data_IF_710471889997
#
_entry.id   IF_710471889997
#
_cell.length_a   1.000
_cell.length_b   1.000
_cell.length_c   1.000
_cell.angle_alpha   90.00
_cell.angle_beta   90.00
_cell.angle_gamma   90.00
#
_symmetry.space_group_name_H-M   'P 1'
#
loop_
_entity.id
_entity.type
_entity.pdbx_description
1 polymer ?
#
# COMPACT_ATOMS: atom_id res chain seq x y z
N UNK A 1 -28.94 -35.51 43.43
CA UNK A 1 -29.65 -34.24 42.35
C UNK A 1 -28.23 -33.70 43.10
N UNK A 2 -27.59 -33.57 42.00
CA UNK A 2 -26.26 -32.81 42.12
C UNK A 2 -26.09 -31.61 41.60
N UNK A 3 -26.85 -30.52 41.64
CA UNK A 3 -26.50 -29.13 41.14
C UNK A 3 -25.21 -28.74 41.22
N UNK A 4 -25.29 -29.29 39.64
CA UNK A 4 -24.01 -28.26 38.82
C UNK A 4 -23.68 -26.81 39.31
N UNK A 5 -23.29 -26.37 40.78
CA UNK A 5 -22.74 -24.86 40.23
C UNK A 5 -22.19 -24.10 39.07
N UNK A 6 -23.20 -23.76 38.19
CA UNK A 6 -22.21 -22.87 37.24
C UNK A 6 -21.17 -21.89 37.92
N UNK A 7 -20.12 -21.68 38.13
CA UNK A 7 -19.85 -20.89 38.79
C UNK A 7 -18.82 -19.94 37.64
N UNK A 8 -19.59 -18.60 37.62
CA UNK A 8 -19.69 -17.80 36.62
C UNK A 8 -18.26 -17.09 37.01
N UNK A 9 -17.24 -17.76 35.33
CA UNK A 9 -15.91 -16.94 35.85
C UNK A 9 -15.65 -15.58 36.23
N UNK A 10 -14.89 -14.82 36.49
CA UNK A 10 -15.03 -13.61 37.06
C UNK A 10 -14.51 -12.68 36.08
N UNK A 11 -14.70 -11.43 35.32
CA UNK A 11 -14.62 -11.00 34.10
C UNK A 11 -13.10 -10.45 34.77
N UNK A 12 -11.92 -10.74 33.61
CA UNK A 12 -11.12 -9.91 33.66
C UNK A 12 -10.94 -9.01 33.43
N UNK A 13 -10.39 -7.67 34.38
CA UNK A 13 -10.43 -6.20 33.80
C UNK A 13 -9.33 -6.18 34.01
N UNK A 14 -8.18 -5.29 33.17
CA UNK A 14 -7.56 -4.60 32.76
C UNK A 14 -7.19 -3.16 32.82
N UNK A 15 -6.68 -2.17 33.65
CA UNK A 15 -6.54 -0.62 32.66
C UNK A 15 -5.75 -0.47 31.22
N UNK A 16 -6.09 0.27 30.80
CA UNK A 16 -4.93 0.50 29.19
C UNK A 16 -3.59 1.21 29.82
N UNK A 17 -2.58 0.61 29.07
CA UNK A 17 -1.25 1.28 29.58
C UNK A 17 -1.37 2.67 29.52
N UNK A 18 -1.79 3.24 28.18
CA UNK A 18 -1.72 4.71 27.93
C UNK A 18 -2.46 5.90 28.05
N UNK A 19 -4.10 5.36 28.20
CA UNK A 19 -5.54 5.58 28.08
C UNK A 19 -5.77 5.54 29.49
N UNK A 20 -5.53 5.33 30.44
CA UNK A 20 -5.99 5.39 32.00
C UNK A 20 -5.27 6.33 32.61
N UNK A 21 -5.96 7.67 32.47
CA UNK A 21 -5.03 8.93 32.60
C UNK A 21 -5.66 8.91 34.77
N UNK A 22 -4.80 9.46 35.33
CA UNK A 22 -5.02 9.39 36.50
C UNK A 22 -6.01 10.94 36.66
N UNK A 23 -6.44 11.64 36.10
CA UNK A 23 -7.26 13.00 35.68
C UNK A 23 -8.18 12.56 34.84
N UNK A 24 -8.52 11.59 34.74
CA UNK A 24 -9.74 11.34 33.75
C UNK A 24 -11.04 11.79 34.17
N UNK A 25 -12.17 11.89 34.04
CA UNK A 25 -13.14 12.07 34.78
C UNK A 25 -14.14 11.00 34.45
N UNK A 26 -14.14 10.07 33.53
CA UNK A 26 -15.18 8.92 33.11
C UNK A 26 -14.43 7.26 32.84
N UNK A 27 -14.47 6.77 33.35
CA UNK A 27 -14.09 5.25 32.94
C UNK A 27 -14.71 4.81 31.82
N UNK A 28 -14.48 4.29 30.64
CA UNK A 28 -15.19 3.43 29.76
C UNK A 28 -14.16 1.87 29.69
N UNK A 29 -15.53 1.26 29.98
CA UNK A 29 -14.83 -0.63 30.26
C UNK A 29 -15.57 -1.17 28.58
N UNK A 30 -14.46 -1.45 27.45
CA UNK A 30 -14.45 -2.26 26.76
C UNK A 30 -14.78 -3.80 26.50
N UNK A 31 -15.11 -4.94 25.89
CA UNK A 31 -14.79 -6.38 25.64
C UNK A 31 -13.73 -6.45 24.85
N UNK A 32 -12.72 -6.65 25.27
CA UNK A 32 -11.68 -7.38 24.45
C UNK A 32 -12.08 -8.54 24.21
N UNK A 33 -12.23 -8.86 22.69
CA UNK A 33 -12.22 -9.88 21.70
C UNK A 33 -11.14 -11.49 21.95
N UNK A 34 -11.88 -12.56 22.63
CA UNK A 34 -10.74 -13.84 23.05
C UNK A 34 -11.32 -14.79 22.71
N UNK A 35 -10.99 -15.60 22.54
CA UNK A 35 -11.38 -16.83 22.15
C UNK A 35 -11.29 -18.18 23.48
N UNK A 36 -11.24 -17.25 24.53
CA UNK A 36 -11.52 -18.03 25.69
C UNK A 36 -13.22 -18.26 26.51
N UNK A 37 -13.15 -18.87 27.28
CA UNK A 37 -14.70 -19.06 27.69
C UNK A 37 -14.49 -17.28 29.07
N UNK A 38 -13.61 -17.26 29.55
CA UNK A 38 -13.73 -15.58 30.04
C UNK A 38 -13.41 -14.19 29.76
N UNK A 39 -14.89 -13.15 29.93
CA UNK A 39 -14.90 -12.41 29.53
C UNK A 39 -14.02 -11.31 30.30
N UNK A 40 -13.19 -10.69 29.05
CA UNK A 40 -12.33 -9.79 29.12
C UNK A 40 -12.59 -8.33 28.69
N UNK A 41 -12.07 -7.34 29.47
CA UNK A 41 -12.63 -6.26 29.46
C UNK A 41 -11.22 -5.23 29.87
N UNK A 42 -11.22 -4.03 28.88
CA UNK A 42 -10.22 -3.71 28.68
C UNK A 42 -10.99 -2.08 29.60
N UNK A 43 -10.40 -1.39 30.47
CA UNK A 43 -10.55 -0.16 30.79
C UNK A 43 -9.64 1.11 30.28
N UNK A 44 -10.57 2.26 29.79
CA UNK A 44 -9.89 3.72 29.34
C UNK A 44 -10.27 4.82 30.31
N UNK A 45 -9.58 5.05 31.24
CA UNK A 45 -9.69 6.65 32.18
C UNK A 45 -9.47 7.70 31.58
N UNK A 46 -10.45 8.49 31.23
CA UNK A 46 -10.31 9.40 30.09
C UNK A 46 -11.20 10.84 30.67
N UNK A 47 -11.14 12.32 29.78
CA UNK A 47 -11.56 12.97 29.65
C UNK A 47 -13.07 13.02 28.82
N UNK A 48 -13.89 13.59 29.81
CA UNK A 48 -15.44 13.50 28.93
C UNK A 48 -15.36 15.02 28.00
N UNK A 49 -14.98 16.14 28.48
CA UNK A 49 -14.37 17.04 26.99
C UNK A 49 -14.27 16.81 26.18
N UNK A 50 -13.40 15.71 25.92
CA UNK A 50 -12.21 15.52 24.94
C UNK A 50 -13.31 14.84 23.68
N UNK A 51 -13.86 13.73 23.95
CA UNK A 51 -14.94 12.96 23.43
C UNK A 51 -16.38 13.83 22.98
N UNK A 52 -16.88 14.65 23.89
CA UNK A 52 -18.11 15.83 23.82
C UNK A 52 -17.68 16.43 22.81
N UNK A 53 -16.34 16.99 22.91
CA UNK A 53 -15.85 17.75 21.88
C UNK A 53 -16.10 17.59 20.51
N UNK A 54 -15.86 16.30 20.11
CA UNK A 54 -16.22 15.61 19.10
C UNK A 54 -17.18 14.85 18.58
N UNK A 55 -18.13 14.16 19.52
CA UNK A 55 -20.08 13.88 19.50
C UNK A 55 -20.70 14.68 20.65
N UNK A 56 -21.88 14.95 19.90
CA UNK A 56 -23.28 14.86 21.03
C UNK A 56 -23.78 13.53 21.64
N UNK A 57 -23.14 12.64 21.13
CA UNK A 57 -23.67 11.32 20.93
C UNK A 57 -22.82 11.35 22.65
N UNK A 58 -21.48 11.37 22.76
CA UNK A 58 -20.83 11.61 23.87
C UNK A 58 -21.29 12.15 25.45
N UNK A 59 -21.83 13.49 24.29
CA UNK A 59 -22.24 14.48 25.65
C UNK A 59 -23.27 14.06 26.11
N UNK A 60 -24.25 13.46 25.35
CA UNK A 60 -25.55 13.21 25.92
C UNK A 60 -25.30 11.46 26.85
N UNK A 61 -24.66 11.09 26.10
CA UNK A 61 -24.25 9.61 27.00
C UNK A 61 -23.61 10.17 28.37
N UNK A 62 -22.95 11.00 28.49
CA UNK A 62 -22.16 11.44 29.73
C UNK A 62 -23.35 12.21 31.02
N UNK A 63 -23.70 13.20 30.31
CA UNK A 63 -25.31 13.86 30.73
C UNK A 63 -25.98 12.73 31.29
N UNK A 64 -26.27 11.36 30.89
CA UNK A 64 -27.11 10.49 31.27
C UNK A 64 -26.44 9.89 32.51
N UNK A 65 -25.30 9.13 32.43
CA UNK A 65 -24.36 8.53 33.33
C UNK A 65 -24.28 9.57 34.35
N UNK A 66 -24.40 11.20 34.39
CA UNK A 66 -23.87 11.67 35.80
C UNK A 66 -25.80 11.72 36.45
N UNK A 67 -26.92 11.83 35.94
CA UNK A 67 -27.99 12.20 36.21
C UNK A 67 -28.51 10.85 37.23
N UNK A 68 -28.20 9.63 36.51
CA UNK A 68 -28.41 8.29 37.14
C UNK A 68 -27.11 8.12 38.51
N UNK A 69 -27.72 7.55 39.16
CA UNK A 69 -26.44 7.08 40.41
C UNK A 69 -26.18 5.79 39.85
N UNK A 70 -25.33 5.67 38.53
CA UNK A 70 -24.77 4.26 37.09
C UNK A 70 -23.61 3.49 38.66
N UNK A 71 -22.87 2.48 38.06
CA UNK A 71 -21.98 2.19 38.51
C UNK A 71 -20.76 2.62 38.09
N UNK A 72 -19.80 2.63 38.95
CA UNK A 72 -18.65 3.52 39.15
C UNK A 72 -17.70 2.45 39.60
N UNK A 73 -16.56 2.97 39.03
CA UNK A 73 -15.11 2.31 39.20
C UNK A 73 -13.87 3.75 39.26
N UNK A 74 -13.07 3.61 40.69
CA UNK A 74 -12.53 3.94 41.37
C UNK A 74 -12.57 5.58 41.44
N UNK A 75 -14.45 5.77 41.61
CA UNK A 75 -14.85 6.48 42.37
C UNK A 75 -15.38 7.96 40.77
N UNK A 76 -15.05 6.76 39.88
CA UNK A 76 -15.31 7.78 38.51
C UNK A 76 -16.31 6.99 37.73
N UNK A 77 -17.74 7.58 37.46
CA UNK A 77 -18.48 7.20 35.88
C UNK A 77 -18.11 6.21 35.32
N UNK A 78 -18.66 4.57 35.43
CA UNK A 78 -18.50 3.75 34.71
C UNK A 78 -19.48 3.51 33.61
N UNK A 79 -18.93 3.40 32.08
CA UNK A 79 -19.93 3.16 31.11
C UNK A 79 -19.10 2.12 30.43
N UNK A 80 -20.19 1.33 30.26
CA UNK A 80 -20.38 0.19 29.54
C UNK A 80 -19.91 0.18 27.73
N UNK A 81 -19.31 0.17 27.43
CA UNK A 81 -19.35 0.02 25.98
C UNK A 81 -19.50 -0.94 24.93
N UNK A 82 -19.81 -1.01 24.24
CA UNK A 82 -20.22 -2.68 23.47
C UNK A 82 -19.58 -2.88 22.26
N UNK A 83 -18.65 -1.70 21.90
CA UNK A 83 -17.83 -1.94 21.31
C UNK A 83 -16.30 -2.42 21.48
N UNK A 84 -15.56 -2.99 20.84
CA UNK A 84 -14.24 -3.86 20.81
C UNK A 84 -12.91 -2.58 21.28
N UNK A 85 -12.26 -3.21 22.45
CA UNK A 85 -11.55 -2.21 23.42
C UNK A 85 -10.25 -1.60 21.73
N UNK A 86 -10.13 -2.55 21.40
CA UNK A 86 -8.73 -1.82 20.04
C UNK A 86 -9.24 -0.90 19.12
N UNK A 87 -10.79 -1.02 18.85
CA UNK A 87 -11.12 -0.18 17.96
C UNK A 87 -11.38 0.94 19.03
N UNK A 88 -11.88 1.25 20.11
CA UNK A 88 -12.16 2.35 21.00
C UNK A 88 -10.74 2.58 21.75
N UNK A 89 -9.35 1.93 21.69
CA UNK A 89 -8.39 2.22 22.13
C UNK A 89 -7.62 3.25 20.90
N UNK A 90 -7.31 3.18 19.30
CA UNK A 90 -7.59 3.74 18.35
C UNK A 90 -8.22 4.46 18.10
N UNK A 91 -9.69 4.98 18.56
CA UNK A 91 -10.53 6.13 18.47
C UNK A 91 -10.04 7.19 19.65
N UNK A 92 -9.52 6.28 20.55
CA UNK A 92 -9.13 7.53 21.38
C UNK A 92 -7.51 8.30 21.60
N UNK A 93 -6.68 7.24 21.06
CA UNK A 93 -5.44 7.31 20.78
C UNK A 93 -5.71 8.91 20.03
N UNK A 94 -6.26 8.67 18.55
CA UNK A 94 -6.45 9.82 17.41
C UNK A 94 -6.69 10.74 17.93
N UNK A 95 -7.74 10.82 19.36
CA UNK A 95 -8.25 12.10 19.54
C UNK A 95 -7.38 13.11 20.82
N UNK A 96 -6.26 11.90 21.43
CA UNK A 96 -5.47 12.26 22.31
C UNK A 96 -3.98 12.58 21.98
N UNK A 97 -4.13 11.71 20.93
CA UNK A 97 -2.33 12.06 20.22
C UNK A 97 -2.63 11.58 18.75
N UNK A 98 -3.18 13.01 18.09
CA UNK A 98 -3.11 12.55 16.53
C UNK A 98 -1.87 12.58 15.75
N UNK A 99 -1.02 12.93 16.39
CA UNK A 99 0.71 12.95 16.16
C UNK A 99 0.83 11.67 15.59
N UNK A 100 0.57 10.61 16.11
CA UNK A 100 0.99 9.05 16.29
C UNK A 100 0.80 8.71 14.79
N UNK A 101 -0.79 9.06 14.36
CA UNK A 101 -0.80 8.97 13.00
C UNK A 101 -0.18 9.77 12.08
N UNK A 102 -0.31 11.20 12.31
CA UNK A 102 -0.87 12.09 11.28
C UNK A 102 1.09 12.14 10.91
N UNK A 103 1.97 12.14 11.69
CA UNK A 103 3.16 12.20 11.47
C UNK A 103 4.12 11.15 11.39
N UNK A 104 3.33 9.56 10.94
CA UNK A 104 3.64 8.39 10.85
C UNK A 104 3.30 7.76 9.30
N UNK A 105 3.82 8.76 8.68
CA UNK A 105 3.62 8.78 7.00
C UNK A 105 4.26 6.69 6.72
N UNK A 106 3.07 6.61 6.02
CA UNK A 106 3.55 5.39 5.09
C UNK A 106 3.66 3.94 5.74
N UNK A 107 2.97 3.97 6.98
CA UNK A 107 3.45 2.75 8.02
C UNK A 107 2.06 2.09 7.75
N UNK A 108 3.05 0.36 7.83
CA UNK A 108 2.13 -0.49 7.45
C UNK A 108 0.47 -0.88 7.86
N UNK A 109 0.76 -1.00 9.69
CA UNK A 109 -0.05 -0.44 10.25
C UNK A 109 -1.28 0.39 9.93
N UNK A 110 -1.03 1.62 9.92
CA UNK A 110 -1.92 2.62 9.80
C UNK A 110 -3.82 2.52 9.25
N UNK A 111 -3.44 1.54 8.38
CA UNK A 111 -5.09 1.25 7.77
C UNK A 111 -5.87 0.42 8.94
N UNK A 112 -4.94 -0.72 9.09
CA UNK A 112 -5.62 -1.40 10.53
C UNK A 112 -6.10 -0.69 11.37
N UNK A 113 -4.86 0.18 12.41
CA UNK A 113 -5.23 0.75 13.53
C UNK A 113 -6.38 1.70 13.08
N UNK A 114 -6.93 2.18 11.83
CA UNK A 114 -7.46 3.20 11.59
C UNK A 114 -9.16 2.32 11.15
N UNK A 115 -9.47 1.49 11.16
CA UNK A 115 -10.02 0.67 10.27
C UNK A 115 -11.56 0.86 11.42
N UNK A 116 -11.28 0.35 12.53
CA UNK A 116 -12.20 0.24 13.18
C UNK A 116 -12.38 1.59 13.96
N UNK A 117 -11.12 2.50 14.09
CA UNK A 117 -11.55 4.00 14.70
C UNK A 117 -12.39 4.73 13.82
N UNK A 118 -12.35 4.54 12.72
CA UNK A 118 -13.07 5.46 11.44
C UNK A 118 -14.56 5.06 11.84
N UNK A 119 -15.12 3.46 12.13
CA UNK A 119 -16.28 2.90 12.37
C UNK A 119 -17.09 3.62 13.20
N UNK A 120 -15.85 3.59 14.57
CA UNK A 120 -16.66 4.23 15.57
C UNK A 120 -16.73 5.37 15.41
N UNK A 121 -16.01 6.22 14.96
CA UNK A 121 -15.90 8.07 14.80
C UNK A 121 -17.57 7.70 13.99
N UNK A 122 -17.95 7.05 13.14
CA UNK A 122 -19.50 7.31 11.94
C UNK A 122 -20.35 6.61 13.18
N UNK A 123 -20.18 5.79 14.31
CA UNK A 123 -21.27 5.42 15.33
C UNK A 123 -21.53 6.53 15.75
N UNK A 124 -20.32 7.07 16.51
CA UNK A 124 -20.52 8.02 17.61
C UNK A 124 -20.69 9.45 16.82
N UNK A 125 -20.79 10.02 15.33
CA UNK A 125 -21.20 11.17 15.10
C UNK A 125 -20.15 12.13 14.89
N UNK A 126 -18.88 11.31 14.21
CA UNK A 126 -17.83 12.28 14.55
C UNK A 126 -17.35 12.71 13.11
N UNK A 127 -18.42 13.03 12.29
CA UNK A 127 -18.19 13.34 10.99
C UNK A 127 -16.19 13.91 10.30
N UNK A 128 -15.94 15.00 11.13
CA UNK A 128 -14.65 15.25 10.96
C UNK A 128 -13.74 14.77 11.36
N UNK A 129 -13.19 13.84 12.21
CA UNK A 129 -12.74 12.69 12.85
C UNK A 129 -12.44 11.52 11.83
N UNK A 130 -13.82 11.28 11.45
CA UNK A 130 -13.73 9.99 10.20
C UNK A 130 -13.21 10.44 9.07
N UNK A 131 -13.17 11.85 8.81
CA UNK A 131 -13.28 12.20 7.75
C UNK A 131 -11.60 12.27 7.24
N UNK A 132 -11.11 12.90 8.79
CA UNK A 132 -9.56 13.25 9.18
C UNK A 132 -8.97 11.71 8.94
N UNK A 133 -9.54 10.46 9.42
CA UNK A 133 -9.07 9.27 9.19
C UNK A 133 -8.86 8.65 8.17
N UNK A 134 -10.06 8.81 7.20
CA UNK A 134 -9.83 8.20 5.86
C UNK A 134 -9.21 8.71 5.08
N UNK A 135 -8.97 10.04 4.99
CA UNK A 135 -7.60 11.37 4.38
C UNK A 135 -6.28 10.59 5.05
N UNK A 136 -6.32 10.41 6.36
CA UNK A 136 -4.93 9.98 6.60
C UNK A 136 -4.25 9.02 5.70
N UNK A 137 -5.42 7.65 5.72
CA UNK A 137 -5.04 6.69 5.11
C UNK A 137 -4.68 6.64 3.31
N UNK A 138 -5.78 7.35 3.18
CA UNK A 138 -5.90 7.77 1.46
C UNK A 138 -4.31 8.61 0.89
N UNK A 139 -3.78 9.30 1.86
CA UNK A 139 -2.39 10.35 1.50
C UNK A 139 -0.90 9.43 1.52
N UNK A 140 -1.56 8.15 2.06
CA UNK A 140 0.06 7.21 1.48
C UNK A 140 -0.16 6.75 -0.02
N UNK A 141 -1.03 6.42 -0.14
CA UNK A 141 -1.47 6.10 -1.72
C UNK A 141 -1.25 6.54 -2.93
N UNK A 142 -0.40 6.32 -3.67
CA UNK A 142 -0.52 7.40 -5.06
C UNK A 142 -2.10 7.43 -5.95
N UNK A 143 -2.32 8.15 -6.59
CA UNK A 143 -3.68 8.27 -7.68
C UNK A 143 -3.13 8.60 -8.66
N UNK A 144 -1.89 9.14 -8.97
CA UNK A 144 -1.84 9.52 -10.53
C UNK A 144 -0.23 8.75 -10.26
N UNK A 145 0.14 8.50 -12.04
CA UNK A 145 1.50 7.65 -11.80
C UNK A 145 2.82 8.81 -11.79
N UNK A 146 2.70 9.80 -11.77
CA UNK A 146 3.26 10.63 -11.29
C UNK A 146 4.01 10.04 -10.01
N UNK A 147 2.89 10.64 -9.34
CA UNK A 147 2.72 10.23 -7.76
C UNK A 147 3.23 8.77 -7.20
N UNK A 148 3.02 7.86 -7.82
CA UNK A 148 3.73 6.37 -7.86
C UNK A 148 5.37 6.31 -8.16
N UNK A 149 5.79 7.21 -9.38
CA UNK A 149 6.58 6.82 -9.43
C UNK A 149 7.99 7.52 -8.88
N UNK A 150 7.37 8.71 -7.25
CA UNK A 150 8.10 9.37 -6.16
C UNK A 150 8.08 8.44 -5.46
N UNK A 151 6.94 8.11 -5.23
CA UNK A 151 6.81 6.39 -4.02
C UNK A 151 7.86 5.16 -4.25
N UNK A 152 8.04 4.56 -6.17
CA UNK A 152 8.91 4.09 -6.00
C UNK A 152 10.40 4.37 -5.74
N UNK A 153 10.60 5.76 -6.15
CA UNK A 153 12.25 5.84 -6.06
C UNK A 153 12.26 6.40 -4.71
N UNK A 154 11.59 6.88 -3.77
CA UNK A 154 11.53 6.73 -2.20
C UNK A 154 11.96 5.03 -1.77
N UNK A 155 11.32 4.05 -2.55
CA UNK A 155 11.75 2.72 -2.23
C UNK A 155 13.25 2.37 -2.78
N UNK A 156 13.11 2.77 -4.07
CA UNK A 156 14.98 2.15 -4.87
C UNK A 156 15.86 3.11 -3.45
N UNK A 157 15.61 4.19 -3.03
CA UNK A 157 16.99 4.70 -2.36
C UNK A 157 16.67 4.18 -0.76
N UNK A 158 15.88 3.76 -0.20
CA UNK A 158 16.13 2.34 0.84
C UNK A 158 16.62 1.22 0.59
N UNK A 159 16.33 0.89 -0.53
CA UNK A 159 17.17 -0.39 -1.21
C UNK A 159 18.53 -0.09 -1.06
N UNK A 160 19.08 0.96 -1.49
CA UNK A 160 20.45 1.33 -1.90
C UNK A 160 20.88 1.28 -0.49
N UNK A 161 20.20 2.08 0.40
CA UNK A 161 20.81 2.05 1.73
C UNK A 161 20.92 0.53 2.36
N UNK A 162 20.25 -0.12 2.09
CA UNK A 162 20.40 -1.62 2.92
C UNK A 162 21.00 -2.11 2.21
N UNK A 163 21.74 -1.34 1.02
CA UNK A 163 22.89 -2.81 0.27
C UNK A 163 24.28 -2.06 0.81
N UNK A 164 23.78 -0.63 0.93
CA UNK A 164 25.70 -0.15 1.74
C UNK A 164 26.32 -1.00 2.84
N UNK A 165 27.55 -1.46 2.56
CA UNK A 165 27.87 -1.55 3.83
C UNK A 165 28.65 -1.28 4.88
N UNK A 166 28.39 0.00 5.09
CA UNK A 166 28.78 0.95 6.09
C UNK A 166 27.28 1.09 7.10
N UNK A 167 26.10 1.39 6.76
CA UNK A 167 24.77 1.76 7.00
C UNK A 167 24.69 0.94 8.56
N UNK A 168 24.45 1.53 9.37
CA UNK A 168 24.46 1.22 10.84
C UNK A 168 22.66 1.10 11.39
N UNK A 169 21.91 1.38 9.97
CA UNK A 169 19.96 1.07 10.82
C UNK A 169 20.05 -0.56 10.03
N UNK A 170 19.04 -1.21 10.65
CA UNK A 170 18.42 -1.86 10.84
C UNK A 170 16.71 -1.70 9.92
N UNK A 171 17.11 -1.56 8.36
CA UNK A 171 15.86 -1.04 7.78
C UNK A 171 14.81 -2.42 7.17
N UNK A 172 13.90 -2.37 7.15
CA UNK A 172 12.79 -3.36 6.43
C UNK A 172 12.01 -2.69 5.73
N UNK A 173 11.90 -2.54 4.14
CA UNK A 173 11.54 -1.70 3.44
C UNK A 173 10.10 -1.46 3.64
N UNK A 174 9.01 -3.11 3.82
CA UNK A 174 8.05 -3.81 4.09
C UNK A 174 7.28 -3.18 5.19
N UNK A 175 8.58 -2.32 6.48
CA UNK A 175 7.93 -1.31 7.65
C UNK A 175 7.77 0.01 7.20
N UNK A 176 7.78 0.62 6.07
CA UNK A 176 8.47 1.93 5.74
C UNK A 176 7.45 1.94 4.59
N UNK A 177 6.58 1.32 4.05
CA UNK A 177 5.77 1.07 2.74
C UNK A 177 4.39 1.42 3.39
N UNK A 178 3.29 1.70 2.79
CA UNK A 178 1.86 1.40 2.88
C UNK A 178 1.24 -0.20 2.41
N UNK A 179 0.89 -1.30 3.53
CA UNK A 179 0.61 -2.55 3.03
C UNK A 179 -0.61 -2.61 2.40
N UNK A 180 -1.02 -3.56 1.32
CA UNK A 180 -1.85 -3.36 -0.07
C UNK A 180 -2.76 -3.78 0.94
N UNK A 181 -3.29 -4.98 1.31
CA UNK A 181 -4.31 -5.52 1.79
C UNK A 181 -4.81 -5.29 2.55
N UNK A 182 -4.19 -4.62 4.36
CA UNK A 182 -4.70 -3.39 4.89
C UNK A 182 -5.62 -2.08 4.36
N UNK A 183 -4.71 -1.67 3.55
CA UNK A 183 -5.73 -0.85 2.54
C UNK A 183 -6.37 -0.86 1.95
N UNK A 184 -6.93 -2.06 1.34
CA UNK A 184 -7.91 -2.45 0.36
C UNK A 184 -8.83 -2.37 1.60
N UNK A 185 -8.75 -3.48 2.82
CA UNK A 185 -9.51 -3.62 3.47
C UNK A 185 -10.60 -2.23 4.11
N UNK A 186 -9.22 -1.00 4.41
CA UNK A 186 -9.87 -0.10 4.74
C UNK A 186 -10.78 0.89 3.81
N UNK A 187 -10.27 0.87 2.70
CA UNK A 187 -11.03 1.44 1.23
C UNK A 187 -11.91 0.69 1.17
N UNK A 188 -12.85 -0.54 1.60
CA UNK A 188 -14.15 -0.93 1.11
C UNK A 188 -14.99 -0.64 2.21
N UNK A 189 -14.38 -0.89 3.51
CA UNK A 189 -15.04 -0.38 4.84
C UNK A 189 -15.54 1.07 4.84
N UNK A 190 -14.49 2.04 4.08
CA UNK A 190 -14.66 3.90 4.34
C UNK A 190 -14.96 4.02 3.86
N UNK A 191 -15.18 3.88 2.57
CA UNK A 191 -15.43 4.40 0.57
C UNK A 191 -13.77 4.95 0.37
N UNK A 192 -13.09 4.87 0.21
CA UNK A 192 -12.29 5.45 -0.79
C UNK A 192 -11.47 4.69 -1.75
N UNK A 193 -12.58 4.67 -2.78
CA UNK A 193 -11.94 3.73 -4.04
C UNK A 193 -10.90 4.21 -4.81
N UNK A 194 -10.55 5.63 -4.71
CA UNK A 194 -9.38 6.26 -5.50
C UNK A 194 -8.10 5.30 -5.07
N UNK A 195 -8.05 5.16 -3.93
CA UNK A 195 -6.84 4.03 -4.22
C UNK A 195 -6.64 2.77 -4.27
N UNK A 196 -7.85 2.26 -4.75
CA UNK A 196 -7.90 0.86 -5.04
C UNK A 196 -6.63 0.67 -6.45
N UNK A 197 -6.89 1.47 -7.39
CA UNK A 197 -5.82 1.07 -8.24
C UNK A 197 -4.54 0.66 -7.97
N UNK A 198 -3.75 1.43 -7.29
CA UNK A 198 -2.78 1.72 -6.51
C UNK A 198 -2.29 0.40 -5.59
N UNK A 199 -3.30 0.15 -4.73
CA UNK A 199 -3.34 -1.25 -3.71
C UNK A 199 -3.38 -2.46 -4.32
N UNK A 200 -4.06 -2.39 -5.22
CA UNK A 200 -3.99 -3.89 -6.07
C UNK A 200 -3.29 -4.20 -6.85
N UNK A 201 -2.84 -2.97 -7.50
CA UNK A 201 -1.47 -3.33 -8.52
C UNK A 201 0.01 -3.39 -7.62
N UNK A 202 0.16 -2.74 -6.51
CA UNK A 202 1.13 -3.12 -5.15
C UNK A 202 0.80 -4.44 -4.84
N UNK A 203 -0.31 -5.27 -4.78
CA UNK A 203 -0.47 -6.13 -4.40
C UNK A 203 0.30 -7.35 -5.24
N UNK A 204 -0.66 -7.19 -6.70
CA UNK A 204 0.22 -8.08 -7.69
C UNK A 204 1.31 -8.09 -7.97
N UNK A 205 2.33 -7.26 -7.49
CA UNK A 205 3.68 -7.47 -7.19
C UNK A 205 4.30 -7.75 -6.75
N UNK A 206 3.43 -8.26 -5.31
CA UNK A 206 3.99 -9.38 -3.98
C UNK A 206 4.27 -10.80 -4.39
N UNK A 207 4.97 -11.60 -4.57
CA UNK A 207 4.35 -12.90 -4.00
C UNK A 207 3.29 -13.26 -3.19
N UNK A 208 2.87 -14.11 -3.34
CA UNK A 208 1.82 -14.76 -2.41
C UNK A 208 2.62 -15.77 -1.33
N UNK A 209 4.24 -16.22 -1.57
CA UNK A 209 4.39 -17.04 -0.60
C UNK A 209 5.57 -15.55 0.32
N UNK A 210 5.14 -13.86 0.01
CA UNK A 210 5.72 -13.38 1.16
C UNK A 210 4.55 -12.68 2.27
N UNK A 211 4.45 -13.89 3.02
CA UNK A 211 3.52 -13.20 3.93
C UNK A 211 4.00 -12.64 5.06
N UNK A 212 2.88 -11.33 5.86
CA UNK A 212 3.61 -11.06 6.56
C UNK A 212 4.40 -11.25 7.72
N UNK A 213 3.35 -12.33 8.28
CA UNK A 213 3.45 -13.04 9.33
C UNK A 213 5.04 -13.61 9.24
N UNK A 214 6.14 -13.77 8.47
CA UNK A 214 6.68 -14.14 8.23
C UNK A 214 7.82 -13.09 8.37
N UNK A 215 7.64 -11.76 8.66
CA UNK A 215 8.38 -11.05 8.49
C UNK A 215 9.53 -10.95 9.85
N UNK A 216 8.86 -11.26 10.96
CA UNK A 216 9.66 -11.36 12.17
C UNK A 216 11.09 -12.81 11.90
N UNK A 217 10.79 -13.65 11.00
CA UNK A 217 12.09 -14.81 10.41
C UNK A 217 13.02 -13.58 9.50
N UNK A 218 12.73 -12.48 9.25
CA UNK A 218 13.64 -12.34 8.63
C UNK A 218 14.67 -11.28 9.85
N UNK A 219 15.40 -11.38 10.77
CA UNK A 219 15.97 -10.69 11.42
C UNK A 219 16.97 -9.86 10.74
N UNK A 220 17.15 -9.72 9.58
CA UNK A 220 18.16 -8.72 8.65
C UNK A 220 17.53 -7.56 7.98
N UNK A 221 18.16 -6.52 7.75
CA UNK A 221 17.67 -5.56 6.19
C UNK A 221 17.26 -6.31 5.07
N UNK A 222 16.03 -5.97 4.62
CA UNK A 222 15.31 -6.34 3.76
C UNK A 222 14.84 -5.56 2.67
N UNK A 223 14.86 -5.85 1.31
CA UNK A 223 14.09 -5.17 0.74
C UNK A 223 12.44 -5.46 0.50
N UNK A 224 12.50 -6.84 0.51
CA UNK A 224 11.36 -7.54 0.25
C UNK A 224 10.06 -6.82 0.98
N UNK A 225 8.98 -6.91 0.06
CA UNK A 225 7.69 -6.77 0.29
C UNK A 225 7.12 -7.77 0.72
N UNK A 226 6.03 -7.73 1.70
CA UNK A 226 4.77 -8.60 2.24
C UNK A 226 3.07 -7.85 2.43
N UNK A 227 3.10 -8.65 2.34
CA UNK A 227 1.27 -8.71 2.36
C UNK A 227 0.47 -9.60 3.45
N UNK A 228 -0.38 -9.14 4.05
CA UNK A 228 -0.88 -9.65 4.89
C UNK A 228 -2.37 -10.55 4.17
N UNK A 229 -1.40 -11.35 3.73
CA UNK A 229 -2.25 -12.20 2.68
C UNK A 229 -3.75 -12.85 3.21
N UNK A 230 -3.85 -13.42 4.51
CA UNK A 230 -4.83 -14.40 5.59
C UNK A 230 -6.03 -13.37 5.75
N UNK A 231 -5.67 -11.65 5.55
CA UNK A 231 -6.78 -10.57 5.68
C UNK A 231 -7.37 -10.38 4.50
N UNK A 232 -6.85 -10.76 2.88
CA UNK A 232 -7.19 -10.60 1.54
C UNK A 232 -8.64 -11.27 1.62
N UNK A 233 -9.97 -10.55 1.41
CA UNK A 233 -11.16 -11.27 1.15
C UNK A 233 -10.90 -12.15 -0.63
N UNK A 234 -11.85 -13.11 -0.61
CA UNK A 234 -11.63 -14.21 -1.51
C UNK A 234 -11.83 -13.38 -2.72
N UNK A 235 -12.85 -12.37 -2.73
CA UNK A 235 -13.12 -11.81 -3.55
C UNK A 235 -11.82 -10.83 -4.10
N UNK A 236 -11.37 -9.94 -2.87
CA UNK A 236 -10.36 -9.33 -3.77
C UNK A 236 -8.86 -10.13 -3.95
N UNK A 237 -8.68 -11.55 -3.76
CA UNK A 237 -7.87 -12.17 -4.07
C UNK A 237 -8.13 -12.79 -5.71
N UNK A 238 -9.33 -12.83 -6.17
CA UNK A 238 -10.07 -13.17 -7.76
C UNK A 238 -10.03 -11.81 -8.19
N UNK A 239 -9.94 -10.93 -7.50
CA UNK A 239 -9.63 -9.34 -8.48
C UNK A 239 -8.10 -8.94 -8.66
N UNK A 240 -7.52 -9.39 -7.72
CA UNK A 240 -5.47 -9.23 -7.54
C UNK A 240 -5.19 -10.64 -9.09
N UNK A 241 -5.72 -11.93 -8.97
CA UNK A 241 -5.46 -12.38 -9.86
C UNK A 241 -5.71 -11.91 -11.50
N UNK A 242 -6.81 -11.84 -11.67
CA UNK A 242 -7.67 -11.14 -12.78
C UNK A 242 -6.53 -10.29 -13.20
N UNK A 243 -6.30 -9.22 -12.49
CA UNK A 243 -5.66 -8.07 -12.65
C UNK A 243 -3.95 -8.26 -13.20
N UNK A 244 -3.41 -9.16 -12.90
CA UNK A 244 -2.67 -9.85 -12.95
C UNK A 244 -2.27 -10.23 -14.48
N UNK A 245 -3.40 -11.61 -14.95
CA UNK A 245 -3.72 -11.90 -15.98
C UNK A 245 -3.47 -10.92 -17.12
N UNK A 246 -4.63 -9.79 -16.94
CA UNK A 246 -4.67 -8.67 -17.57
C UNK A 246 -3.46 -8.27 -17.91
N UNK A 247 -2.43 -7.59 -16.99
CA UNK A 247 -1.50 -7.29 -16.77
C UNK A 247 -0.07 -8.16 -17.71
N UNK A 248 -0.64 -9.41 -17.59
CA UNK A 248 0.49 -9.88 -18.18
C UNK A 248 -0.07 -9.67 -19.81
N UNK A 249 -1.55 -10.18 -20.23
CA UNK A 249 -2.06 -9.58 -21.64
C UNK A 249 -1.54 -8.88 -21.95
N UNK A 250 -1.43 -7.61 -21.08
CA UNK A 250 -0.98 -6.38 -21.88
C UNK A 250 0.35 -6.51 -21.80
N UNK A 251 1.36 -6.93 -20.90
CA UNK A 251 2.82 -7.19 -21.43
C UNK A 251 3.56 -8.10 -22.72
N UNK A 252 2.60 -8.48 -22.70
CA UNK A 252 2.92 -9.82 -24.17
C UNK A 252 2.15 -8.69 -25.47
N UNK A 253 1.04 -7.70 -25.42
CA UNK A 253 0.59 -6.49 -26.59
C UNK A 253 1.95 -5.95 -27.20
N UNK A 254 2.29 -4.81 -25.43
CA UNK A 254 3.43 -4.41 -25.68
C UNK A 254 5.16 -4.93 -26.59
N UNK A 255 5.13 -6.05 -25.94
CA UNK A 255 6.09 -6.48 -26.63
C UNK A 255 5.64 -6.94 -27.97
N UNK A 256 4.92 -7.79 -28.69
CA UNK A 256 4.34 -7.39 -30.21
C UNK A 256 4.61 -6.21 -30.36
N UNK A 257 4.44 -5.09 -30.15
CA UNK A 257 4.26 -3.96 -30.43
C UNK A 257 5.91 -3.24 -30.88
N UNK A 258 6.18 -3.62 -30.15
CA UNK A 258 7.89 -3.02 -29.70
C UNK A 258 8.97 -3.83 -30.76
N UNK A 259 7.95 -4.84 -30.65
CA UNK A 259 8.76 -6.20 -31.67
C UNK A 259 8.52 -5.84 -33.44
N UNK A 260 7.33 -5.33 -33.65
CA UNK A 260 6.95 -4.64 -34.97
C UNK A 260 7.85 -3.65 -35.12
N UNK A 261 8.57 -3.12 -34.20
CA UNK A 261 9.51 -1.82 -34.67
C UNK A 261 8.51 -0.24 -34.14
N UNK A 262 7.21 -0.29 -33.28
CA UNK A 262 6.75 0.81 -32.52
C UNK A 262 7.28 0.89 -31.22
N UNK A 263 7.89 2.11 -30.92
CA UNK A 263 7.54 3.38 -31.68
C UNK A 263 8.76 3.96 -32.67
N UNK A 264 8.86 3.90 -33.72
CA UNK A 264 9.97 4.58 -34.44
C UNK A 264 9.01 5.86 -34.84
N UNK A 265 10.34 6.94 -35.28
CA UNK A 265 9.84 8.29 -35.18
C UNK A 265 9.58 7.91 -37.33
N UNK A 266 8.31 8.75 -37.09
CA UNK A 266 8.19 8.47 -38.97
C UNK A 266 9.47 8.63 -39.61
N UNK A 267 10.32 10.07 -38.92
CA UNK A 267 11.72 11.01 -39.58
C UNK A 267 12.64 9.91 -39.67
N UNK A 268 12.56 8.78 -38.66
CA UNK A 268 13.65 7.82 -38.26
C UNK A 268 15.23 8.28 -39.63
N UNK A 269 15.91 9.33 -39.65
CA UNK A 269 17.18 9.38 -39.89
C UNK A 269 18.30 8.78 -39.50
N UNK A 270 18.36 7.12 -39.62
CA UNK A 270 19.03 6.76 -39.31
C UNK A 270 19.63 6.06 -40.76
N UNK A 271 20.82 6.95 -41.64
CA UNK A 271 21.27 6.01 -42.52
C UNK A 271 22.07 5.12 -42.02
N UNK A 272 22.20 3.95 -43.19
CA UNK A 272 23.36 2.91 -43.51
C UNK A 272 24.60 3.59 -43.45
N UNK A 273 25.13 4.73 -42.75
CA UNK A 273 26.23 5.67 -42.82
C UNK A 273 27.27 4.13 -41.84
N UNK A 274 27.92 3.81 -42.41
CA UNK A 274 28.97 2.95 -42.17
C UNK A 274 30.00 4.27 -41.88
N UNK A 275 30.45 4.30 -41.00
CA UNK A 275 31.64 5.24 -40.54
C UNK A 275 32.48 3.80 -40.15
N UNK A 276 33.26 3.14 -41.32
CA UNK A 276 34.42 2.53 -40.84
C UNK A 276 34.23 1.23 -39.92
N UNK A 277 32.96 0.63 -40.01
CA UNK A 277 33.32 -1.04 -39.75
C UNK A 277 32.12 -1.86 -40.83
N UNK A 278 32.40 -2.74 -41.35
CA UNK A 278 32.05 -3.87 -41.87
C UNK A 278 31.04 -4.81 -41.41
N UNK A 279 30.06 -4.05 -41.14
CA UNK A 279 28.80 -4.78 -40.80
C UNK A 279 28.62 -5.78 -42.11
N UNK A 280 28.54 -7.16 -41.73
CA UNK A 280 28.59 -8.36 -42.65
C UNK A 280 27.33 -9.16 -42.76
N UNK A 281 25.95 -8.69 -42.29
CA UNK A 281 24.50 -8.52 -41.85
C UNK A 281 23.94 -8.66 -43.07
N UNK A 282 23.38 -8.88 -43.83
CA UNK A 282 22.28 -9.06 -44.90
C UNK A 282 21.45 -7.42 -44.71
N UNK A 283 21.65 -6.63 -45.31
CA UNK A 283 20.34 -5.83 -45.62
C UNK A 283 18.89 -5.80 -45.66
N UNK A 284 18.59 -5.99 -44.19
CA UNK A 284 17.24 -5.80 -43.48
C UNK A 284 16.34 -5.24 -43.70
N UNK A 285 14.73 -5.11 -44.19
CA UNK A 285 14.11 -3.84 -44.88
C UNK A 285 13.83 -2.86 -43.52
N UNK A 286 14.59 -3.14 -42.65
CA UNK A 286 14.16 -2.51 -41.03
C UNK A 286 15.24 -1.39 -40.66
N UNK A 287 15.05 -0.25 -40.52
CA UNK A 287 16.45 1.17 -39.96
C UNK A 287 16.87 0.54 -39.11
N UNK A 288 18.37 0.98 -38.54
CA UNK A 288 19.49 0.28 -37.56
C UNK A 288 18.15 0.99 -35.91
N UNK A 289 17.61 1.61 -35.72
CA UNK A 289 16.56 2.37 -34.63
C UNK A 289 15.65 0.82 -34.44
N UNK A 290 15.04 0.60 -35.90
CA UNK A 290 14.25 -0.44 -35.86
C UNK A 290 15.02 -1.91 -34.83
N UNK A 291 16.35 -2.02 -35.86
CA UNK A 291 16.68 -3.44 -34.94
C UNK A 291 17.57 -3.02 -32.88
N UNK A 292 17.93 -2.06 -33.33
CA UNK A 292 18.22 -1.68 -31.80
C UNK A 292 17.16 -1.48 -30.55
N UNK A 293 16.30 -1.03 -31.45
CA UNK A 293 14.39 -1.23 -30.60
C UNK A 293 14.25 -2.86 -30.03
N UNK A 294 14.01 -3.54 -31.49
CA UNK A 294 13.92 -5.06 -31.39
C UNK A 294 14.95 -5.65 -30.10
N UNK A 295 16.19 -4.96 -30.46
CA UNK A 295 17.57 -5.49 -29.16
C UNK A 295 16.77 -5.05 -27.73
N UNK A 296 16.73 -4.06 -27.52
CA UNK A 296 16.23 -3.65 -26.89
C UNK A 296 14.91 -3.79 -25.49
N UNK A 297 14.01 -4.35 -26.83
CA UNK A 297 12.64 -5.52 -26.19
C UNK A 297 13.45 -6.53 -25.69
N UNK A 298 13.80 -7.38 -26.28
CA UNK A 298 14.30 -8.67 -26.09
C UNK A 298 15.52 -8.35 -24.71
N UNK A 299 15.77 -7.11 -24.50
CA UNK A 299 17.28 -7.19 -23.18
C UNK A 299 16.27 -6.71 -22.32
N UNK A 300 15.06 -5.68 -22.08
CA UNK A 300 14.75 -4.94 -20.93
C UNK A 300 13.29 -5.40 -21.16
N UNK A 301 12.67 -5.76 -21.92
CA UNK A 301 11.32 -5.88 -21.90
C UNK A 301 10.33 -7.47 -21.80
N UNK A 302 11.62 -8.58 -22.57
CA UNK A 302 11.52 -9.96 -22.81
C UNK A 302 9.78 -10.56 -22.91
N UNK A 303 9.99 -11.59 -23.54
CA UNK A 303 8.84 -12.30 -23.17
C UNK A 303 7.99 -12.91 -22.33
N UNK A 304 9.12 -13.08 -21.29
CA UNK A 304 7.99 -13.26 -20.13
C UNK A 304 7.70 -11.86 -19.29
N UNK A 305 6.35 -12.28 -19.45
CA UNK A 305 5.69 -10.95 -18.17
C UNK A 305 6.35 -10.87 -17.16
N UNK A 306 6.42 -9.65 -16.44
CA UNK A 306 6.81 -9.13 -15.33
C UNK A 306 5.86 -8.67 -14.66
N UNK A 307 6.22 -8.95 -13.39
CA UNK A 307 5.14 -8.62 -12.49
C UNK A 307 5.08 -6.95 -12.12
N UNK A 308 5.78 -5.99 -12.64
CA UNK A 308 5.93 -4.57 -12.49
C UNK A 308 5.76 -3.68 -14.18
N UNK A 309 4.87 -4.14 -14.90
CA UNK A 309 5.05 -3.36 -16.17
C UNK A 309 5.17 -1.70 -15.89
N UNK A 310 4.72 -1.31 -15.42
CA UNK A 310 5.28 0.48 -14.94
C UNK A 310 6.28 0.43 -14.73
N UNK A 311 7.13 -0.69 -14.13
CA UNK A 311 9.11 -0.04 -13.85
C UNK A 311 9.59 -0.86 -15.26
N UNK A 312 9.16 -1.61 -15.71
CA UNK A 312 9.76 -2.50 -16.98
C UNK A 312 9.62 -1.29 -18.17
N UNK A 313 8.62 -0.27 -17.90
CA UNK A 313 8.31 0.96 -19.09
C UNK A 313 9.10 1.62 -18.93
N UNK A 314 9.72 2.01 -17.88
CA UNK A 314 10.27 3.25 -17.38
C UNK A 314 11.91 2.49 -17.85
N UNK A 315 12.46 1.45 -17.50
CA UNK A 315 13.40 0.59 -17.59
C UNK A 315 14.20 0.69 -19.23
N UNK A 316 12.71 1.33 -19.85
CA UNK A 316 13.41 0.82 -21.79
C UNK A 316 14.05 2.20 -22.10
N UNK A 317 14.04 3.68 -21.37
CA UNK A 317 14.72 4.65 -21.07
C UNK A 317 15.65 4.72 -20.65
N UNK A 318 16.41 4.20 -19.81
CA UNK A 318 17.16 4.03 -19.20
C UNK A 318 18.33 2.91 -19.48
N UNK A 319 18.23 2.63 -21.17
CA UNK A 319 18.99 1.63 -21.57
C UNK A 319 20.71 2.15 -22.06
N UNK A 320 20.92 3.69 -21.79
CA UNK A 320 22.49 4.30 -22.30
C UNK A 320 23.28 4.08 -21.05
N UNK A 321 23.02 3.50 -19.71
CA UNK A 321 23.73 3.45 -18.96
C UNK A 321 24.35 2.00 -18.85
N UNK A 322 23.59 1.17 -19.74
CA UNK A 322 23.69 -0.37 -19.90
C UNK A 322 23.61 -1.08 -20.71
N UNK A 323 24.06 -0.04 -22.05
CA UNK A 323 23.87 -0.41 -23.12
C UNK A 323 25.04 -2.02 -23.72
N UNK A 324 26.24 -1.53 -22.52
CA UNK A 324 27.27 -2.85 -22.65
C UNK A 324 26.81 -3.48 -22.40
N UNK A 325 26.03 -4.34 -21.53
CA UNK A 325 25.55 -4.92 -20.95
C UNK A 325 24.78 -6.21 -21.67
N UNK A 326 24.62 -5.64 -22.75
CA UNK A 326 23.54 -6.78 -24.01
C UNK A 326 23.59 -6.70 -25.31
N UNK A 327 24.22 -5.77 -25.81
CA UNK A 327 24.60 -5.35 -27.00
C UNK A 327 26.08 -5.78 -27.59
N UNK A 328 26.54 -6.81 -28.38
CA UNK A 328 27.64 -7.18 -29.08
C UNK A 328 28.58 -6.20 -29.48
N UNK A 329 29.64 -5.67 -29.03
CA UNK A 329 31.18 -4.77 -29.15
C UNK A 329 30.69 -4.68 -30.80
N UNK A 330 30.09 -3.07 -31.09
CA UNK A 330 30.53 -2.55 -32.69
C UNK A 330 29.11 -2.94 -33.19
N UNK A 331 28.18 -3.20 -32.47
CA UNK A 331 26.80 -3.25 -33.13
C UNK A 331 25.98 -1.92 -33.33
N UNK A 332 25.73 -1.30 -32.25
CA UNK A 332 25.12 -0.12 -32.62
C UNK A 332 25.76 1.32 -31.64
N UNK A 333 26.54 1.78 -31.94
CA UNK A 333 27.90 2.58 -31.45
C UNK A 333 27.15 3.85 -30.74
N UNK A 334 25.61 4.13 -31.60
CA UNK A 334 25.10 5.44 -30.89
C UNK A 334 23.68 5.17 -30.45
N UNK A 335 23.17 3.93 -30.48
CA UNK A 335 21.94 3.54 -29.59
C UNK A 335 20.92 4.02 -30.95
N UNK A 336 19.39 4.39 -30.75
CA UNK A 336 18.28 5.23 -31.11
C UNK A 336 19.10 6.85 -31.83
N UNK A 337 18.71 6.92 -32.61
CA UNK A 337 18.87 8.36 -33.15
C UNK A 337 17.90 9.10 -32.43
N UNK A 338 18.48 11.11 -32.16
CA UNK A 338 17.54 11.66 -31.52
C UNK A 338 15.95 11.77 -31.71
N UNK A 339 15.66 11.29 -33.15
CA UNK A 339 14.43 11.43 -33.26
C UNK A 339 13.47 10.40 -33.19
N UNK A 340 14.34 9.01 -32.86
CA UNK A 340 13.87 7.79 -32.37
C UNK A 340 13.53 7.37 -30.41
N UNK A 341 14.53 8.46 -30.10
CA UNK A 341 14.35 8.56 -28.30
C UNK A 341 13.51 8.99 -27.58
N UNK A 342 13.70 10.41 -28.80
CA UNK A 342 12.56 11.54 -28.35
C UNK A 342 11.16 10.66 -28.19
N UNK A 343 10.66 9.90 -29.23
CA UNK A 343 9.12 8.97 -30.00
C UNK A 343 9.37 7.99 -28.60
N UNK A 344 10.54 7.03 -28.17
CA UNK A 344 10.26 6.43 -27.11
C UNK A 344 10.13 7.19 -26.09
N UNK A 345 10.65 8.19 -25.76
CA UNK A 345 10.53 8.65 -24.18
C UNK A 345 8.60 9.18 -24.05
N UNK A 346 8.25 9.80 -24.99
CA UNK A 346 6.66 10.10 -25.47
C UNK A 346 5.95 8.81 -25.70
N UNK A 347 6.36 8.02 -25.90
CA UNK A 347 5.77 6.35 -26.20
C UNK A 347 5.47 5.69 -24.89
N UNK A 348 6.50 5.62 -23.67
CA UNK A 348 7.17 5.04 -22.67
C UNK A 348 5.79 5.91 -21.94
N UNK A 349 6.03 7.32 -22.05
CA UNK A 349 5.37 8.16 -21.06
C UNK A 349 3.60 8.04 -20.85
N UNK A 350 3.02 7.83 -22.53
CA UNK A 350 1.67 7.72 -22.67
C UNK A 350 1.45 6.43 -22.50
N UNK A 351 2.16 5.14 -22.40
CA UNK A 351 1.90 3.74 -22.44
C UNK A 351 1.42 3.55 -21.02
N UNK A 352 2.47 4.57 -20.01
CA UNK A 352 2.69 4.34 -18.71
C UNK A 352 1.51 4.87 -18.02
N UNK A 353 0.64 6.13 -18.08
CA UNK A 353 -0.23 6.75 -18.32
C UNK A 353 -1.83 6.42 -18.81
N UNK A 354 -1.59 5.17 -19.94
CA UNK A 354 -2.36 5.11 -20.37
C UNK A 354 -2.61 3.33 -19.35
N UNK A 355 -1.71 2.70 -18.71
CA UNK A 355 -1.81 1.68 -18.17
C UNK A 355 -2.29 2.22 -17.06
N UNK A 356 -1.92 3.25 -16.65
CA UNK A 356 -2.13 3.25 -15.17
C UNK A 356 -4.23 4.24 -15.26
N UNK A 357 -4.40 4.39 -16.02
CA UNK A 357 -6.05 4.80 -15.87
C UNK A 357 -6.35 3.73 -16.46
N UNK A 358 -5.37 2.60 -16.54
CA UNK A 358 -6.55 1.32 -16.49
C UNK A 358 -6.70 0.29 -16.06
N UNK A 359 -5.84 0.50 -14.54
CA UNK A 359 -5.75 -0.80 -13.58
C UNK A 359 -7.04 -1.00 -13.04
N UNK A 360 -7.91 0.19 -13.05
CA UNK A 360 -9.30 0.00 -12.24
C UNK A 360 -10.46 -1.01 -13.28
N UNK A 361 -10.00 -1.45 -14.37
CA UNK A 361 -10.56 -2.20 -15.09
C UNK A 361 -9.69 -3.23 -15.35
N UNK A 362 -8.88 -3.14 -15.45
CA UNK A 362 -7.68 -4.99 -15.09
C UNK A 362 -8.10 -5.54 -13.94
N UNK A 363 -8.41 -4.68 -12.47
CA UNK A 363 -8.28 -5.58 -11.41
C UNK A 363 -10.14 -5.43 -10.96
N UNK A 364 -10.80 -4.87 -11.92
CA UNK A 364 -12.60 -5.34 -11.76
C UNK A 364 -12.74 -4.66 -10.15
N UNK A 365 -12.64 -3.27 -10.37
CA UNK A 365 -13.04 -2.13 -9.05
C UNK A 365 -14.10 -1.31 -9.35
N UNK A 366 -15.30 -1.58 -10.03
CA UNK A 366 -16.51 -1.22 -10.61
C UNK A 366 -17.47 -1.65 -9.84
#
# INVERSE_FOLDING_TARGET
MDGLAIVADVPRIERHPDLYFDNGDVVLRAPISSEGRILKYQLFCVRKVVLSAHSDVFCNLFADASENVGPAYDGKPLINMVDEATEVSHLLLYLYDPSRYLLRASHPDTPLELIGAAKLADKYVMPRVRAAMVRRVAMDWPTTVDQWDVRQAEIRALEELITRADYPRYIVVAQRTPEPVAAINFAHAHGCPEILPAAFYRLATINVGKEWSLLDQFPHPSVTLFARWPLCANEDLLRCMRGEQALADYHAAVYERIRSAEPLAERCRAPYGVGGGYWNGRPSALSQCAHFLQTLCEARWGQVPTDDPLKALADLLDYRSTMDDFLPVGAFSAGLCDECEAELALWVTQERMALWGRLSDHFKLK
#
